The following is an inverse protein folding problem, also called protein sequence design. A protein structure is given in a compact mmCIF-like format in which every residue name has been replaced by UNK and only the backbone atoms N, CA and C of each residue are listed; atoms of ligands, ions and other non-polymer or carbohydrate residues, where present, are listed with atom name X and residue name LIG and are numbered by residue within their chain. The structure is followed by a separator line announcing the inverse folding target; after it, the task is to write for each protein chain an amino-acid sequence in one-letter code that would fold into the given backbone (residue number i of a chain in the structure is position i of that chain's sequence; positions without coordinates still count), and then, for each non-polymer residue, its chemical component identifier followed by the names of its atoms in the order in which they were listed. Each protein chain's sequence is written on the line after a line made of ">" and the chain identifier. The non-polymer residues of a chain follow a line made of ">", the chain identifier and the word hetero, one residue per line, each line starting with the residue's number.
data_IF_301687126418
#
_entry.id   IF_301687126418
#
_cell.length_a   1.000
_cell.length_b   1.000
_cell.length_c   1.000
_cell.angle_alpha   90.00
_cell.angle_beta   90.00
_cell.angle_gamma   90.00
#
_symmetry.space_group_name_H-M   'P 1'
#
loop_
_entity.id
_entity.type
_entity.pdbx_description
1 polymer ?
#
# COMPACT_ATOMS: atom_id res chain seq x y z
N UNK A 1 0.42 -17.01 21.77
CA UNK A 1 1.44 -16.25 21.90
C UNK A 1 0.34 -14.83 21.87
N UNK A 2 0.67 -14.21 22.69
CA UNK A 2 -0.08 -12.94 22.64
C UNK A 2 0.33 -11.81 21.44
N UNK A 3 -1.02 -11.66 20.86
CA UNK A 3 -0.05 -10.50 19.82
C UNK A 3 -0.22 -9.44 20.48
N UNK A 4 1.23 -8.81 20.64
CA UNK A 4 1.03 -7.61 21.67
C UNK A 4 0.14 -6.46 20.49
N UNK A 5 -1.03 -5.75 20.85
CA UNK A 5 -1.20 -4.01 20.56
C UNK A 5 0.21 -3.53 20.60
N UNK A 6 0.78 -3.77 19.15
CA UNK A 6 2.12 -2.99 19.00
C UNK A 6 1.40 -1.77 17.86
N UNK A 7 1.55 -0.20 17.82
CA UNK A 7 1.34 0.80 16.99
C UNK A 7 1.67 0.42 15.55
N UNK A 8 0.72 0.61 14.80
CA UNK A 8 0.69 0.49 13.80
C UNK A 8 1.93 1.45 13.34
N UNK A 9 2.67 1.46 12.43
CA UNK A 9 4.47 2.17 12.13
C UNK A 9 3.92 2.56 10.78
N UNK A 10 3.48 3.98 10.26
CA UNK A 10 3.25 4.51 9.01
C UNK A 10 4.59 4.99 8.09
N UNK A 11 4.73 4.81 6.62
CA UNK A 11 5.17 5.21 5.82
C UNK A 11 4.97 6.48 5.21
N UNK A 12 5.51 7.67 5.36
CA UNK A 12 4.73 8.89 4.62
C UNK A 12 5.90 9.64 3.60
N UNK A 13 4.76 8.91 2.42
CA UNK A 13 5.50 9.05 1.25
C UNK A 13 5.91 10.34 0.28
N UNK A 14 4.80 11.14 1.45
CA UNK A 14 5.30 12.83 0.99
C UNK A 14 6.43 13.54 1.78
N UNK A 15 7.10 12.84 2.47
CA UNK A 15 8.35 13.04 3.44
C UNK A 15 9.39 12.62 2.99
N UNK A 16 9.00 11.25 2.88
CA UNK A 16 10.07 10.62 2.03
C UNK A 16 10.73 10.94 0.58
N UNK A 17 9.55 11.21 -0.03
CA UNK A 17 9.34 12.14 -1.73
C UNK A 17 10.45 13.36 -0.89
N UNK A 18 10.33 14.23 -0.18
CA UNK A 18 10.86 15.34 -0.08
C UNK A 18 12.20 15.32 -0.02
N UNK A 19 12.71 14.47 0.63
CA UNK A 19 14.03 14.44 1.37
C UNK A 19 14.86 13.57 0.55
N UNK A 20 14.37 13.25 -0.93
CA UNK A 20 14.83 12.59 -2.01
C UNK A 20 15.82 13.73 -3.00
N UNK A 21 16.84 13.93 -3.57
CA UNK A 21 17.58 14.00 -4.89
C UNK A 21 16.96 14.52 -6.04
N UNK A 22 16.83 15.80 -6.47
CA UNK A 22 15.83 16.46 -7.30
C UNK A 22 15.63 14.84 -8.99
N UNK A 23 17.05 14.83 -9.03
CA UNK A 23 17.16 13.77 -10.06
C UNK A 23 16.48 12.45 -9.80
N UNK A 24 16.49 11.98 -8.34
CA UNK A 24 15.77 11.07 -8.03
C UNK A 24 13.93 10.90 -8.10
N UNK A 25 13.64 12.37 -7.69
CA UNK A 25 12.19 12.65 -7.90
C UNK A 25 11.71 12.85 -9.45
N UNK A 26 12.42 13.26 -10.28
CA UNK A 26 12.37 13.29 -11.74
C UNK A 26 11.95 11.78 -12.46
N UNK A 27 13.21 11.06 -11.93
CA UNK A 27 13.17 9.38 -12.32
C UNK A 27 11.88 8.83 -11.76
N UNK A 28 11.71 8.65 -10.35
CA UNK A 28 10.42 8.02 -10.12
C UNK A 28 9.11 8.58 -10.27
N UNK A 29 9.29 9.91 -10.80
CA UNK A 29 8.04 10.76 -11.38
C UNK A 29 7.39 10.18 -12.57
N UNK A 30 8.61 10.27 -13.37
CA UNK A 30 8.40 10.26 -14.70
C UNK A 30 7.84 8.43 -14.66
N UNK A 31 8.54 7.63 -13.78
CA UNK A 31 8.37 6.04 -14.25
C UNK A 31 6.47 5.76 -13.84
N UNK A 32 6.53 6.83 -12.56
CA UNK A 32 5.06 6.69 -11.64
C UNK A 32 3.91 6.91 -12.88
N UNK A 33 4.35 8.24 -13.41
CA UNK A 33 3.54 8.30 -14.30
C UNK A 33 3.05 7.42 -15.87
N UNK A 34 3.95 7.05 -16.20
CA UNK A 34 3.86 5.79 -17.20
C UNK A 34 3.58 5.23 -17.17
N UNK A 35 3.40 4.08 -15.53
CA UNK A 35 2.88 3.17 -15.13
C UNK A 35 1.27 3.68 -14.77
N UNK A 36 0.80 4.52 -14.18
CA UNK A 36 -0.60 5.33 -14.47
C UNK A 36 -0.90 5.07 -15.85
N UNK A 37 -0.22 5.77 -16.65
CA UNK A 37 -1.06 5.84 -18.24
C UNK A 37 -1.23 4.22 -18.74
N UNK A 38 -0.37 2.91 -18.38
CA UNK A 38 -0.35 1.88 -18.62
C UNK A 38 -1.39 1.27 -17.86
N UNK A 39 -1.95 1.74 -16.55
CA UNK A 39 -2.95 1.26 -15.83
C UNK A 39 -4.78 1.74 -16.30
N UNK A 40 -4.46 3.16 -17.26
CA UNK A 40 -5.14 3.32 -17.85
C UNK A 40 -5.90 3.25 -18.86
N UNK A 41 -4.82 2.16 -19.69
CA UNK A 41 -4.78 1.26 -21.09
C UNK A 41 -5.50 0.10 -20.75
N UNK A 42 -5.16 -0.63 -19.60
CA UNK A 42 -5.55 -1.94 -19.33
C UNK A 42 -7.18 -1.52 -18.47
N UNK A 43 -7.41 -0.30 -17.68
CA UNK A 43 -9.06 -0.29 -17.19
C UNK A 43 -9.83 0.16 -18.16
N UNK A 44 -9.46 0.90 -19.36
CA UNK A 44 -10.58 1.28 -20.68
C UNK A 44 -10.70 -0.27 -21.33
N UNK A 45 -9.00 -1.18 -21.56
CA UNK A 45 -9.32 -2.28 -22.20
C UNK A 45 -10.69 -3.12 -21.35
N UNK A 46 -10.20 -3.53 -19.97
CA UNK A 46 -11.66 -4.10 -19.08
C UNK A 46 -12.98 -3.54 -19.02
N UNK A 47 -13.09 -2.45 -19.60
CA UNK A 47 -14.46 -1.44 -19.04
C UNK A 47 -15.22 -1.56 -20.45
N UNK A 48 -14.72 -2.00 -21.52
CA UNK A 48 -15.23 -1.52 -22.72
C UNK A 48 -15.19 -0.55 -24.00
N UNK A 49 -14.12 0.04 -22.94
CA UNK A 49 -13.08 0.96 -24.46
C UNK A 49 -12.54 0.51 -25.57
N UNK A 50 -12.57 0.95 -26.54
CA UNK A 50 -12.16 0.89 -27.97
C UNK A 50 -10.43 0.69 -27.85
N UNK A 51 -9.86 -0.19 -27.08
CA UNK A 51 -8.51 -0.33 -27.30
C UNK A 51 -7.91 -1.57 -28.15
N UNK A 52 -7.12 -0.97 -28.98
CA UNK A 52 -6.66 -2.15 -30.18
C UNK A 52 -5.74 -3.08 -29.10
N UNK A 53 -5.63 -4.22 -29.85
CA UNK A 53 -4.86 -5.32 -29.10
C UNK A 53 -3.09 -5.03 -29.03
N UNK A 54 -2.96 -4.29 -29.93
CA UNK A 54 -1.61 -3.89 -29.93
C UNK A 54 -0.90 -2.79 -28.81
N UNK A 55 -1.93 -2.23 -28.28
CA UNK A 55 -2.16 -1.23 -27.51
C UNK A 55 -2.11 -1.76 -25.95
N UNK A 56 -3.28 -2.57 -25.54
CA UNK A 56 -3.61 -3.50 -24.66
C UNK A 56 -1.99 -4.40 -24.40
N UNK A 57 -1.56 -5.24 -25.27
CA UNK A 57 -0.45 -6.12 -24.84
C UNK A 57 0.92 -5.11 -24.40
N UNK A 58 1.12 -3.60 -24.91
CA UNK A 58 2.12 -3.00 -24.70
C UNK A 58 2.21 -2.33 -23.04
N UNK A 59 0.96 -1.99 -23.04
CA UNK A 59 0.65 -1.67 -21.70
C UNK A 59 0.99 -2.53 -20.37
N UNK A 60 0.56 -4.12 -20.74
CA UNK A 60 0.68 -5.31 -19.91
C UNK A 60 2.29 -5.23 -19.87
N UNK A 61 3.14 -5.07 -21.00
CA UNK A 61 4.63 -4.88 -20.50
C UNK A 61 5.15 -4.18 -20.25
N UNK A 62 4.53 -2.97 -19.99
CA UNK A 62 5.26 -1.67 -19.61
C UNK A 62 4.81 -1.67 -18.13
N UNK A 63 3.32 -2.22 -17.41
CA UNK A 63 3.23 -2.48 -16.28
C UNK A 63 4.31 -3.18 -15.53
N UNK A 64 4.81 -4.44 -16.18
CA UNK A 64 5.50 -5.25 -15.35
C UNK A 64 6.94 -4.61 -15.44
N UNK A 65 7.57 -4.32 -16.51
CA UNK A 65 8.66 -3.64 -16.52
C UNK A 65 8.80 -2.37 -15.59
N UNK A 66 7.60 -1.56 -15.49
CA UNK A 66 8.15 -0.31 -14.87
C UNK A 66 7.86 -0.02 -13.47
N UNK A 67 6.91 -1.28 -13.10
CA UNK A 67 6.80 -1.48 -11.59
C UNK A 67 7.97 -2.11 -10.87
N UNK A 68 9.14 -2.70 -11.77
CA UNK A 68 10.61 -3.20 -11.15
C UNK A 68 11.39 -2.29 -11.44
N UNK A 69 11.17 -1.49 -12.52
CA UNK A 69 12.19 -0.30 -12.44
C UNK A 69 11.96 1.22 -11.76
N UNK A 70 10.84 1.32 -11.17
CA UNK A 70 10.54 1.79 -10.31
C UNK A 70 10.87 1.52 -8.98
N UNK A 71 10.83 -0.14 -8.65
CA UNK A 71 11.39 -0.51 -7.37
C UNK A 71 12.97 -0.50 -7.21
N UNK A 72 13.67 -0.51 -7.82
CA UNK A 72 15.48 -0.02 -8.19
C UNK A 72 15.35 0.83 -8.27
N UNK A 73 14.76 1.90 -8.83
CA UNK A 73 15.19 3.52 -8.20
C UNK A 73 14.78 3.67 -7.21
N UNK A 74 13.95 3.51 -6.72
CA UNK A 74 13.15 3.22 -5.05
C UNK A 74 14.41 3.12 -4.50
N UNK A 75 14.77 1.46 -4.19
CA UNK A 75 15.96 1.22 -3.56
C UNK A 75 17.40 1.61 -3.76
N UNK A 76 17.37 2.94 -4.98
CA UNK A 76 19.14 3.35 -5.22
C UNK A 76 19.02 4.57 -4.28
N UNK A 77 17.71 5.39 -4.00
CA UNK A 77 17.71 6.47 -3.10
C UNK A 77 17.50 6.27 -1.86
N UNK A 78 16.24 5.23 -1.84
CA UNK A 78 15.78 5.40 -0.41
C UNK A 78 16.24 4.73 0.36
N UNK A 79 16.75 4.67 1.69
CA UNK A 79 17.53 3.58 2.58
C UNK A 79 16.53 2.98 2.86
N UNK A 80 16.46 1.32 3.37
CA UNK A 80 15.94 0.16 3.55
C UNK A 80 15.22 0.44 4.73
N UNK A 81 15.94 1.31 5.49
CA UNK A 81 15.79 1.70 7.09
C UNK A 81 14.49 2.67 6.96
N UNK A 82 14.66 3.42 5.85
CA UNK A 82 13.28 4.26 6.06
C UNK A 82 11.90 3.76 5.77
N UNK A 83 11.65 2.21 4.99
CA UNK A 83 10.35 1.73 4.97
C UNK A 83 10.40 0.91 6.33
N UNK A 84 11.39 0.65 7.50
CA UNK A 84 10.94 -0.74 8.28
C UNK A 84 10.59 0.27 9.11
N UNK A 85 9.87 -0.62 10.31
CA UNK A 85 9.11 -0.10 11.46
C UNK A 85 10.77 0.16 12.34
N UNK A 86 10.88 0.90 13.72
CA UNK A 86 12.05 1.34 14.30
C UNK A 86 11.96 0.64 14.82
N UNK A 87 11.46 -0.77 15.27
CA UNK A 87 12.01 -1.98 15.51
C UNK A 87 12.76 -3.00 14.88
N UNK A 88 12.76 -2.30 13.22
CA UNK A 88 13.13 -3.19 12.41
C UNK A 88 12.88 -4.37 12.17
N UNK A 89 11.47 -5.04 12.37
CA UNK A 89 10.94 -5.99 12.18
C UNK A 89 9.96 -6.11 11.63
N UNK A 90 8.66 -5.00 10.94
CA UNK A 90 8.21 -4.88 9.53
C UNK A 90 8.28 -4.17 8.79
N UNK A 91 7.94 -4.13 8.01
CA UNK A 91 7.39 -2.84 7.21
C UNK A 91 6.52 -2.19 7.00
N UNK A 92 6.74 -0.41 6.73
CA UNK A 92 5.59 0.36 7.65
C UNK A 92 4.61 0.69 6.29
N UNK A 93 3.30 0.89 7.00
CA UNK A 93 2.25 0.83 6.27
C UNK A 93 1.98 2.07 5.73
N UNK A 94 2.15 2.37 4.08
CA UNK A 94 1.45 3.99 3.22
C UNK A 94 0.33 4.21 4.19
N UNK A 95 1.33 5.82 4.47
CA UNK A 95 -0.31 7.08 5.28
C UNK A 95 -1.32 7.09 4.36
N UNK A 96 -1.44 6.90 2.95
CA UNK A 96 -2.42 7.36 2.45
C UNK A 96 -3.33 6.55 2.51
N UNK A 97 -3.20 4.87 2.50
CA UNK A 97 -4.10 3.92 3.10
C UNK A 97 -5.44 4.25 3.73
N UNK A 98 -5.13 5.65 4.44
CA UNK A 98 -6.02 5.85 5.73
C UNK A 98 -6.30 4.83 7.18
N UNK A 99 -7.41 4.68 7.86
CA UNK A 99 -7.65 3.37 9.08
C UNK A 99 -6.81 2.55 8.66
N UNK A 100 -6.39 1.69 9.47
CA UNK A 100 -5.95 0.11 9.64
C UNK A 100 -6.02 -0.71 11.01
N UNK A 101 -6.84 -1.29 11.19
CA UNK A 101 -6.76 -1.94 12.45
C UNK A 101 -5.33 -2.98 13.09
N UNK A 102 -5.17 -2.20 13.93
CA UNK A 102 -3.95 -2.85 14.48
C UNK A 102 -3.79 -4.30 15.09
N UNK A 103 -4.82 -5.16 15.13
CA UNK A 103 -5.22 -6.34 15.11
C UNK A 103 -5.10 -7.03 13.76
N UNK A 104 -6.02 -6.98 12.35
CA UNK A 104 -6.67 -7.89 11.97
C UNK A 104 -5.79 -7.40 10.56
N UNK A 105 -5.43 -5.99 10.76
CA UNK A 105 -4.98 -5.59 9.37
C UNK A 105 -6.26 -4.91 8.13
N UNK A 106 -7.32 -4.93 8.31
CA UNK A 106 -7.87 -4.59 7.67
C UNK A 106 -8.59 -3.42 7.90
N UNK A 107 -8.64 -2.54 6.07
CA UNK A 107 -8.48 -1.26 6.51
C UNK A 107 -9.94 -0.63 5.80
N UNK A 108 -10.32 0.45 5.97
CA UNK A 108 -11.54 1.48 6.00
C UNK A 108 -11.76 1.24 4.42
N UNK A 109 -10.93 0.86 3.41
CA UNK A 109 -11.31 0.51 1.82
C UNK A 109 -11.52 -1.02 1.47
N UNK A 110 -11.27 -1.89 2.89
CA UNK A 110 -11.46 -3.44 2.77
C UNK A 110 -11.65 -4.01 4.38
N UNK A 111 -12.93 -3.47 4.69
CA UNK A 111 -13.38 -3.77 5.83
C UNK A 111 -13.47 -5.47 6.13
N UNK A 112 -13.40 -5.67 7.34
CA UNK A 112 -13.35 -6.96 8.11
C UNK A 112 -14.72 -8.05 7.15
N UNK A 113 -14.38 -8.87 6.50
CA UNK A 113 -14.95 -9.73 6.23
C UNK A 113 -15.32 -11.25 6.87
N UNK A 114 -16.83 -11.42 7.46
CA UNK A 114 -17.68 -11.16 6.43
C UNK A 114 -18.34 -10.16 6.60
N UNK A 115 -18.05 -9.61 8.61
CA UNK A 115 -19.06 -8.70 9.13
C UNK A 115 -18.83 -7.04 8.68
N UNK A 116 -19.57 -5.89 8.52
CA UNK A 116 -19.04 -4.25 8.48
C UNK A 116 -18.46 -4.02 9.40
N UNK A 117 -17.35 -4.11 10.12
CA UNK A 117 -16.87 -3.80 11.55
C UNK A 117 -16.84 -2.04 10.94
N UNK A 118 -17.42 -1.04 12.21
CA UNK A 118 -17.04 0.23 12.97
C UNK A 118 -15.39 0.42 12.94
N UNK A 119 -15.12 1.75 12.87
CA UNK A 119 -14.34 2.44 13.81
C UNK A 119 -14.80 2.61 15.31
N UNK A 120 -13.93 2.01 16.35
CA UNK A 120 -14.29 2.17 17.55
C UNK A 120 -12.84 2.96 18.02
N UNK A 121 -11.56 2.96 17.87
CA UNK A 121 -10.25 4.19 17.98
C UNK A 121 -10.16 3.83 16.57
N UNK A 122 -8.65 4.93 16.57
CA UNK A 122 -7.98 5.46 15.33
C UNK A 122 -7.51 4.43 14.95
N UNK A 123 -6.83 3.21 15.41
CA UNK A 123 -6.70 1.88 14.92
C UNK A 123 -7.47 0.73 15.21
N UNK A 124 -8.33 0.94 16.05
CA UNK A 124 -9.39 -0.16 16.17
C UNK A 124 -10.53 -0.70 15.56
N UNK A 125 -10.79 -1.88 15.27
CA UNK A 125 -12.25 -1.96 14.36
C UNK A 125 -13.06 -2.58 15.59
N UNK A 126 -14.48 -2.28 15.42
CA UNK A 126 -15.25 -2.96 16.41
C UNK A 126 -15.30 -4.31 16.99
N UNK A 127 -15.43 -5.34 15.82
CA UNK A 127 -14.81 -6.87 15.60
C UNK A 127 -13.52 -7.29 16.49
N UNK A 128 -12.79 -6.61 16.18
CA UNK A 128 -11.37 -6.69 16.94
C UNK A 128 -11.40 -5.77 18.96
N UNK A 129 -12.17 -5.47 18.95
CA UNK A 129 -12.84 -4.88 20.11
C UNK A 129 -13.10 -5.74 20.93
N UNK A 130 -14.47 -6.39 20.39
CA UNK A 130 -15.13 -7.41 21.15
C UNK A 130 -14.65 -8.91 21.72
N UNK A 131 -13.74 -8.63 20.49
CA UNK A 131 -12.51 -9.78 21.16
C UNK A 131 -11.65 -10.20 22.38
N UNK A 132 -11.84 -8.88 23.07
CA UNK A 132 -11.68 -8.88 24.23
C UNK A 132 -12.53 -9.72 25.38
N UNK A 133 -13.40 -9.75 25.29
CA UNK A 133 -14.44 -10.46 26.23
C UNK A 133 -15.20 -11.59 25.83
N UNK A 134 -14.44 -12.54 25.11
CA UNK A 134 -14.56 -13.74 25.47
C UNK A 134 -13.49 -14.60 25.91
N UNK A 135 -13.81 -15.55 27.03
CA UNK A 135 -12.75 -16.00 27.87
C UNK A 135 -12.50 -17.56 26.24
N UNK A 136 -11.01 -17.69 26.18
CA UNK A 136 -10.59 -18.94 25.50
C UNK A 136 -10.88 -19.81 26.34
N UNK A 137 -11.69 -20.69 25.93
CA UNK A 137 -11.79 -22.54 26.58
C UNK A 137 -11.31 -23.20 25.59
N UNK A 138 -10.31 -23.08 26.41
CA UNK A 138 -9.04 -24.37 26.21
C UNK A 138 -9.05 -25.40 24.78
#
# INVERSE_FOLDING_TARGET
>A
MKTQDQPLHRFDGTIAWSGLPVEAQFAIGAIALEIAQAWKIQHAAVTGGAVPKVIERAADAADALLIDQLMDVVAGYLPAQAQLSPDRKTLRIPSLLGGVCRRCGGSQNDACQPHSCAWVAEDLCSECATAEEWPRHG
#
